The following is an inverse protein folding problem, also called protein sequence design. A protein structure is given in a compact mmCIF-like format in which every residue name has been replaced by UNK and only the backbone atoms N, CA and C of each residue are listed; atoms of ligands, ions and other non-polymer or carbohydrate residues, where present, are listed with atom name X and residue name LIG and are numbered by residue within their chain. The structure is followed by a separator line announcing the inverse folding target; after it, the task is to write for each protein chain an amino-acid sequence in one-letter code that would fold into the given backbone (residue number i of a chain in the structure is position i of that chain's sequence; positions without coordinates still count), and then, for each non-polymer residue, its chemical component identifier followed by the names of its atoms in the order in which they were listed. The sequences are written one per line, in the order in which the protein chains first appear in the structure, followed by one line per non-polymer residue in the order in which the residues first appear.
data_IF_062842374215
#
_entry.id   IF_062842374215
#
_cell.length_a   1.000
_cell.length_b   1.000
_cell.length_c   1.000
_cell.angle_alpha   90.00
_cell.angle_beta   90.00
_cell.angle_gamma   90.00
#
_symmetry.space_group_name_H-M   'P 1'
#
loop_
_entity.id
_entity.type
_entity.pdbx_description
1 polymer ?
#
# COMPACT_ATOMS: atom_id res chain seq x y z
N UNK A 1 21.25 9.73 13.07
CA UNK A 1 19.93 9.65 13.61
C UNK A 1 19.18 9.98 12.58
N UNK A 2 18.30 8.07 12.56
CA UNK A 2 17.53 7.99 11.49
C UNK A 2 16.30 8.03 12.22
N UNK A 3 15.39 9.38 12.40
CA UNK A 3 14.34 9.65 12.86
C UNK A 3 13.16 8.52 11.80
N UNK A 4 12.71 7.30 12.19
CA UNK A 4 11.66 7.19 11.66
C UNK A 4 10.30 7.75 12.06
N UNK A 5 10.33 8.39 10.43
CA UNK A 5 9.11 9.54 10.15
C UNK A 5 7.96 8.09 9.80
N UNK A 6 6.83 8.54 10.72
CA UNK A 6 5.81 7.63 10.79
C UNK A 6 5.16 7.12 9.83
N UNK A 7 5.44 5.55 10.17
CA UNK A 7 4.15 5.03 8.78
C UNK A 7 2.61 5.25 9.84
N UNK A 8 1.83 5.54 8.65
CA UNK A 8 0.24 5.78 9.19
C UNK A 8 -0.35 4.40 8.70
N UNK A 9 -1.56 3.80 9.20
CA UNK A 9 -2.09 2.70 8.60
C UNK A 9 -1.68 1.49 9.31
N UNK A 10 -2.31 0.76 8.36
CA UNK A 10 -2.66 0.37 7.59
C UNK A 10 -4.43 0.82 8.05
N UNK A 11 -5.40 1.63 7.28
CA UNK A 11 -6.68 2.24 8.01
C UNK A 11 -7.59 1.19 6.95
N UNK A 12 -8.64 1.41 7.27
CA UNK A 12 -9.61 0.83 6.01
C UNK A 12 -10.63 1.50 5.96
N UNK A 13 -10.70 1.88 4.64
CA UNK A 13 -12.05 3.35 4.54
C UNK A 13 -12.88 2.62 3.67
N UNK A 14 -14.07 3.17 3.08
CA UNK A 14 -15.12 2.60 2.03
C UNK A 14 -14.56 3.44 1.06
N UNK A 15 -15.13 2.79 0.00
CA UNK A 15 -15.31 3.46 -1.75
C UNK A 15 -16.01 4.63 -1.22
N UNK A 16 -15.50 6.18 -2.18
CA UNK A 16 -16.31 7.45 -1.77
C UNK A 16 -16.24 7.75 -0.72
N UNK A 17 -15.48 7.24 0.32
CA UNK A 17 -15.12 8.38 1.62
C UNK A 17 -14.07 8.89 1.36
N UNK A 18 -13.79 9.61 2.11
CA UNK A 18 -12.79 10.72 2.55
C UNK A 18 -11.46 10.84 3.46
N UNK A 19 -10.54 10.96 2.96
CA UNK A 19 -9.35 11.11 4.21
C UNK A 19 -8.78 12.64 3.68
N UNK A 20 -8.72 13.25 4.94
CA UNK A 20 -8.33 14.31 5.33
C UNK A 20 -6.38 14.26 5.84
N UNK A 21 -5.49 14.81 5.16
CA UNK A 21 -4.52 14.50 5.31
C UNK A 21 -3.90 15.94 5.55
N UNK A 22 -3.68 16.55 6.63
CA UNK A 22 -2.81 17.69 7.60
C UNK A 22 -1.45 17.84 8.12
N UNK A 23 -0.40 18.44 7.56
CA UNK A 23 0.94 18.68 7.64
C UNK A 23 0.85 20.14 8.59
N UNK A 24 2.07 20.05 9.25
CA UNK A 24 2.74 21.38 9.39
C UNK A 24 4.42 20.84 9.40
N UNK A 25 5.08 22.37 8.40
CA UNK A 25 6.74 22.14 8.09
C UNK A 25 6.63 22.04 6.12
N UNK A 26 7.35 21.68 5.56
CA UNK A 26 7.25 21.26 4.17
C UNK A 26 7.57 20.13 3.73
N UNK A 27 5.52 19.88 3.65
CA UNK A 27 5.15 18.06 2.92
C UNK A 27 4.43 18.54 2.05
N UNK A 28 4.21 17.73 0.73
CA UNK A 28 2.77 17.58 0.05
C UNK A 28 2.39 15.95 0.24
N UNK A 29 1.56 15.78 -0.40
CA UNK A 29 0.75 14.18 -0.85
C UNK A 29 1.06 13.75 -2.47
N UNK A 30 1.10 12.82 -2.44
CA UNK A 30 1.42 11.95 -3.81
C UNK A 30 1.40 10.52 -3.71
N UNK A 31 0.84 9.54 -4.56
CA UNK A 31 0.34 8.26 -4.59
C UNK A 31 1.41 7.46 -5.06
N UNK A 32 2.03 6.74 -4.58
CA UNK A 32 2.42 5.33 -5.20
C UNK A 32 1.89 3.95 -5.41
N UNK A 33 2.53 2.99 -6.05
CA UNK A 33 1.65 2.17 -6.34
C UNK A 33 2.21 0.94 -5.12
N UNK A 34 3.15 1.32 -4.55
CA UNK A 34 3.46 0.25 -3.48
C UNK A 34 4.41 0.62 -2.42
N UNK A 35 4.79 0.44 -1.72
CA UNK A 35 5.78 0.99 -0.37
C UNK A 35 6.76 1.56 -0.81
N UNK A 36 7.33 1.03 -1.89
CA UNK A 36 8.54 1.52 -2.41
C UNK A 36 8.94 3.05 -2.48
N UNK A 37 9.96 3.88 -2.38
CA UNK A 37 9.65 5.02 -2.45
C UNK A 37 10.44 5.47 -4.19
N UNK A 38 10.23 6.28 -4.80
CA UNK A 38 10.06 6.06 -5.85
C UNK A 38 12.07 7.10 -6.20
N UNK A 39 12.66 7.05 -7.16
CA UNK A 39 13.79 7.68 -7.21
C UNK A 39 13.59 9.08 -7.87
N UNK A 40 12.57 9.56 -8.18
CA UNK A 40 12.13 10.83 -8.38
C UNK A 40 10.62 10.83 -8.30
N UNK A 41 9.94 12.20 -7.66
CA UNK A 41 8.39 11.90 -7.89
C UNK A 41 8.34 12.76 -9.10
N UNK A 42 7.13 12.43 -10.22
CA UNK A 42 6.88 13.05 -11.40
C UNK A 42 6.02 12.29 -11.87
N UNK A 43 4.61 13.21 -12.00
CA UNK A 43 3.61 12.66 -12.78
C UNK A 43 2.90 12.71 -13.81
N UNK A 44 2.21 11.83 -14.65
CA UNK A 44 2.19 10.45 -14.66
C UNK A 44 3.68 9.98 -15.13
N UNK A 45 4.64 9.37 -15.05
CA UNK A 45 5.65 8.29 -14.73
C UNK A 45 5.26 6.55 -15.15
N UNK A 46 3.66 6.34 -14.48
CA UNK A 46 4.02 5.00 -14.38
C UNK A 46 1.91 4.86 -14.22
N UNK A 47 1.50 3.85 -14.18
CA UNK A 47 -0.17 3.20 -13.14
C UNK A 47 0.43 3.37 -11.90
N UNK A 48 -0.57 4.25 -10.99
CA UNK A 48 -0.57 4.12 -9.60
C UNK A 48 0.51 5.45 -9.13
N UNK A 49 0.80 6.07 -10.08
CA UNK A 49 1.77 7.66 -9.92
C UNK A 49 0.96 8.49 -9.51
N UNK A 50 0.24 9.51 -8.55
CA UNK A 50 -0.28 10.62 -8.65
C UNK A 50 -0.24 11.87 -7.49
N UNK A 51 0.08 12.84 -8.48
CA UNK A 51 0.18 14.62 -7.74
C UNK A 51 -0.97 14.67 -6.81
N UNK A 52 -1.05 14.74 -5.63
CA UNK A 52 -1.76 15.10 -5.21
C UNK A 52 -2.22 16.76 -4.90
N UNK A 53 -1.01 16.89 -4.25
CA UNK A 53 -1.38 18.22 -3.81
C UNK A 53 0.29 18.32 -3.59
N UNK A 54 0.55 19.69 -3.97
CA UNK A 54 2.40 20.14 -3.89
C UNK A 54 2.87 20.54 -1.94
N UNK A 55 3.72 20.29 -2.15
CA UNK A 55 4.89 20.77 -1.04
C UNK A 55 4.40 22.34 -0.85
N UNK A 56 3.94 22.26 0.13
CA UNK A 56 4.22 23.85 0.91
C UNK A 56 4.48 23.38 2.57
N UNK A 57 4.88 25.01 3.42
CA UNK A 57 5.28 25.05 4.52
C UNK A 57 3.72 24.91 5.24
N UNK A 58 3.37 23.73 5.77
CA UNK A 58 1.88 23.42 6.30
C UNK A 58 1.01 23.16 5.29
N UNK A 59 0.29 22.87 5.60
CA UNK A 59 -1.34 22.22 4.45
C UNK A 59 -2.45 21.40 4.96
N UNK A 60 -3.37 21.44 4.09
CA UNK A 60 -4.33 20.38 4.26
C UNK A 60 -4.49 19.62 2.51
N UNK A 61 -5.25 18.33 2.64
CA UNK A 61 -5.50 18.08 1.62
C UNK A 61 -6.67 17.07 1.75
N UNK A 62 -7.56 17.32 0.60
CA UNK A 62 -8.99 15.95 1.19
C UNK A 62 -8.59 15.25 0.43
N UNK A 63 -8.16 13.79 0.16
CA UNK A 63 -8.33 13.24 -0.67
C UNK A 63 -9.61 12.06 -1.09
N UNK A 64 -10.16 11.92 -2.02
CA UNK A 64 -11.48 11.69 -1.94
C UNK A 64 -11.26 10.15 -2.61
N UNK A 65 -11.81 9.02 -2.08
CA UNK A 65 -11.27 7.48 -1.95
C UNK A 65 -12.01 6.87 -3.03
N UNK A 66 -10.70 6.16 -3.96
CA UNK A 66 -11.19 5.66 -5.60
C UNK A 66 -12.26 4.87 -5.15
N UNK A 67 -13.25 4.76 -6.66
CA UNK A 67 -14.07 3.67 -6.32
C UNK A 67 -13.37 2.53 -6.70
N UNK A 68 -12.46 2.04 -6.89
CA UNK A 68 -12.10 0.62 -7.26
C UNK A 68 -11.43 0.32 -5.73
N UNK A 69 -11.69 -0.72 -5.32
CA UNK A 69 -11.11 -0.94 -3.76
C UNK A 69 -9.90 -2.33 -3.74
N UNK A 70 -9.32 -1.54 -2.82
CA UNK A 70 -7.40 -1.77 -3.53
C UNK A 70 -6.67 -1.29 -2.06
N UNK A 71 -5.42 -1.72 -2.20
CA UNK A 71 -4.18 -0.97 -1.25
C UNK A 71 -3.94 0.19 -1.99
N UNK A 72 -3.89 1.22 -1.13
CA UNK A 72 -3.13 2.61 -1.87
C UNK A 72 -2.14 2.71 -0.86
N UNK A 73 -1.23 3.27 -1.23
CA UNK A 73 0.10 4.17 -0.76
C UNK A 73 -0.12 5.45 -0.85
N UNK A 74 0.17 6.53 -0.02
CA UNK A 74 0.09 7.67 -0.40
C UNK A 74 1.49 8.14 0.63
N UNK A 75 2.22 9.05 0.23
CA UNK A 75 3.79 9.37 0.79
C UNK A 75 3.83 11.55 0.26
N UNK A 76 4.61 11.80 0.79
CA UNK A 76 5.01 12.77 0.42
C UNK A 76 6.70 13.14 -0.21
N UNK A 77 6.16 14.06 -1.70
CA UNK A 77 7.46 13.88 -2.76
C UNK A 77 8.40 15.21 -2.38
N UNK A 78 8.26 15.39 -0.69
CA UNK A 78 9.45 16.54 -0.07
C UNK A 78 10.81 15.67 -0.10
N UNK A 79 11.97 16.04 -0.33
CA UNK A 79 13.24 15.45 -0.16
C UNK A 79 13.39 14.67 0.68
N UNK A 80 13.62 13.19 0.68
CA UNK A 80 14.04 12.69 2.37
C UNK A 80 12.54 11.99 2.99
N UNK A 81 11.52 12.89 2.56
CA UNK A 81 10.56 12.07 3.32
C UNK A 81 10.00 10.85 3.29
N UNK A 82 9.84 10.60 2.18
CA UNK A 82 9.63 8.85 2.10
C UNK A 82 10.42 8.33 2.75
N UNK A 83 11.67 8.43 1.98
CA UNK A 83 13.02 7.55 2.69
C UNK A 83 13.16 7.43 3.70
N UNK A 84 12.38 8.44 4.42
CA UNK A 84 12.68 8.33 6.00
C UNK A 84 11.20 7.60 7.10
N UNK A 85 10.39 7.23 6.13
CA UNK A 85 9.68 6.44 6.60
C UNK A 85 7.70 7.11 6.55
N UNK A 86 7.90 7.90 5.97
CA UNK A 86 6.43 9.09 5.92
C UNK A 86 5.99 8.82 4.73
N UNK A 87 4.87 7.17 4.38
CA UNK A 87 3.89 7.14 4.13
C UNK A 87 2.97 5.99 4.88
N UNK A 88 1.84 6.65 4.32
CA UNK A 88 0.35 5.86 4.54
C UNK A 88 -0.05 4.51 3.81
N UNK A 89 -0.96 3.81 4.36
CA UNK A 89 -1.31 2.76 3.88
C UNK A 89 -2.83 2.80 4.43
N UNK A 90 -3.36 2.28 2.89
CA UNK A 90 -5.21 3.00 2.69
C UNK A 90 -5.29 1.62 2.06
N UNK A 91 -6.54 0.87 2.71
CA UNK A 91 -7.10 -0.12 2.05
C UNK A 91 -8.73 0.38 1.70
N UNK A 92 -9.05 0.24 0.91
CA UNK A 92 -10.19 0.90 0.21
C UNK A 92 -10.87 -0.56 0.35
N UNK A 93 -12.18 -0.45 0.81
CA UNK A 93 -12.64 -1.72 0.44
C UNK A 93 -14.44 -0.79 0.02
N UNK A 94 -15.05 -2.19 -0.51
CA UNK A 94 -16.31 -2.07 -1.26
C UNK A 94 -17.42 -2.52 -0.03
N UNK A 95 -18.35 -2.02 0.57
CA UNK A 95 -19.12 -2.85 1.89
C UNK A 95 -19.93 -3.41 0.97
N UNK A 96 -20.48 -2.96 -0.39
CA UNK A 96 -21.55 -4.06 -0.91
C UNK A 96 -20.82 -5.04 -1.15
N UNK A 97 -19.64 -5.83 -1.19
CA UNK A 97 -19.35 -7.16 -0.90
C UNK A 97 -18.69 -7.60 -2.25
N UNK A 98 -17.96 -6.69 -3.50
CA UNK A 98 -17.82 -7.33 -4.54
C UNK A 98 -16.11 -7.40 -4.57
N UNK A 99 -15.81 -6.95 -3.40
CA UNK A 99 -14.01 -6.85 -3.19
C UNK A 99 -13.62 -8.23 -3.67
N UNK A 100 -13.45 -8.68 -4.62
CA UNK A 100 -12.75 -9.69 -4.70
C UNK A 100 -11.39 -9.87 -3.60
N UNK A 101 -11.44 -10.47 -2.35
CA UNK A 101 -11.24 -10.98 -1.89
C UNK A 101 -9.98 -11.95 -2.13
N UNK A 102 -8.67 -11.29 -1.83
CA UNK A 102 -7.82 -12.25 -2.32
C UNK A 102 -7.61 -13.54 -0.92
N UNK A 103 -9.02 -14.11 -0.82
CA UNK A 103 -8.87 -15.28 0.13
C UNK A 103 -7.70 -16.34 -0.54
N UNK A 104 -6.58 -16.19 -0.02
CA UNK A 104 -5.58 -17.11 -0.72
C UNK A 104 -6.11 -18.06 0.62
N UNK A 105 -7.20 -19.53 0.36
CA UNK A 105 -6.98 -20.37 1.21
C UNK A 105 -6.11 -21.06 0.92
N UNK A 106 -4.85 -21.05 1.74
CA UNK A 106 -3.85 -21.76 1.36
C UNK A 106 -4.78 -23.24 2.05
N UNK A 107 -5.13 -24.65 1.04
CA UNK A 107 -5.29 -25.87 1.32
C UNK A 107 -4.12 -26.04 1.93
N UNK A 108 -3.96 -26.83 3.38
CA UNK A 108 -3.46 -27.49 4.37
C UNK A 108 -3.03 -28.93 3.37
N UNK A 109 -3.54 -29.22 2.57
CA UNK A 109 -4.14 -30.79 2.00
C UNK A 109 -2.21 -30.56 0.89
N UNK A 110 -1.84 -30.01 0.35
CA UNK A 110 -0.25 -30.08 -0.45
C UNK A 110 0.59 -30.15 0.75
N UNK A 111 0.63 -30.95 2.21
CA UNK A 111 1.70 -30.56 2.45
C UNK A 111 1.92 -32.65 3.02
N UNK A 112 1.11 -33.35 2.54
CA UNK A 112 1.31 -34.66 2.76
C UNK A 112 1.79 -35.80 1.72
N UNK A 113 1.50 -35.16 -0.08
CA UNK A 113 1.50 -35.94 -0.61
C UNK A 113 3.34 -36.41 -1.66
N UNK A 114 4.12 -35.56 -0.39
CA UNK A 114 5.33 -35.99 -0.50
C UNK A 114 6.34 -36.92 -0.14
N UNK A 115 5.61 -37.75 1.24
CA UNK A 115 6.52 -38.72 2.00
C UNK A 115 6.01 -40.34 1.29
N UNK A 116 5.00 -40.30 0.61
CA UNK A 116 4.51 -41.90 -0.07
C UNK A 116 5.29 -42.44 -0.86
N UNK A 117 5.91 -42.11 -1.41
CA UNK A 117 6.95 -42.76 -2.36
C UNK A 117 8.30 -43.21 -2.58
N UNK A 118 8.48 -43.96 -1.03
CA UNK A 118 10.04 -44.98 -0.75
C UNK A 118 9.55 -45.72 0.05
N UNK A 119 8.49 -46.96 -0.49
CA UNK A 119 8.76 -48.22 -0.07
C UNK A 119 8.47 -48.95 -1.57
N UNK A 120 9.46 -49.71 -1.48
CA UNK A 120 9.71 -50.94 -2.40
C UNK A 120 10.26 -50.95 -3.55
N UNK A 121 11.60 -51.08 -3.23
CA UNK A 121 12.59 -51.88 -4.10
C UNK A 121 13.98 -52.67 -3.52
N UNK A 122 13.98 -53.57 -2.72
CA UNK A 122 15.29 -54.61 -2.48
C UNK A 122 14.66 -55.72 -2.00
N UNK A 123 13.79 -56.52 -3.33
CA UNK A 123 14.10 -58.01 -3.51
C UNK A 123 14.78 -58.21 -4.88
N UNK A 124 16.17 -58.72 -4.90
CA UNK A 124 16.85 -59.60 -5.32
C UNK A 124 18.31 -59.83 -5.06
#
# INVERSE_FOLDING_TARGET
MQFEVARFGPYNICVNGTVTFSWTGMHGLFQIPDIACPSNFTAPKAEGYEYLAPPSNGGSFTWEVPEKPGQYWLTSQWPGDCRNGLVAEIFVTDPTGTSAASRRVYSLYSLIALLAVTALFWLA
#
